data_IF_476289400154
#
_entry.id   IF_476289400154
#
_cell.length_a   1.000
_cell.length_b   1.000
_cell.length_c   1.000
_cell.angle_alpha   90.00
_cell.angle_beta   90.00
_cell.angle_gamma   90.00
#
_symmetry.space_group_name_H-M   'P 1'
#
loop_
_entity.id
_entity.type
_entity.pdbx_description
1 polymer ?
#
# COMPACT_ATOMS: atom_id res chain seq x y z
N UNK A 1 4.32 -7.12 -13.80
CA UNK A 1 5.84 -7.58 -13.04
C UNK A 1 6.78 -7.16 -14.21
N UNK A 2 6.41 -7.84 -14.81
CA UNK A 2 7.29 -7.62 -16.55
C UNK A 2 7.79 -6.23 -16.96
N UNK A 3 6.47 -5.43 -17.02
CA UNK A 3 6.78 -4.12 -16.59
C UNK A 3 7.12 -3.11 -16.02
N UNK A 4 7.03 -3.69 -15.11
CA UNK A 4 7.32 -3.08 -13.38
C UNK A 4 9.27 -3.41 -13.96
N UNK A 5 9.23 -4.41 -14.08
CA UNK A 5 10.80 -4.62 -14.18
C UNK A 5 11.80 -4.07 -15.19
N UNK A 6 11.15 -3.57 -15.64
CA UNK A 6 11.43 -2.20 -16.99
C UNK A 6 11.60 -0.99 -15.98
N UNK A 7 11.14 -0.86 -15.60
CA UNK A 7 10.93 0.85 -14.59
C UNK A 7 11.70 0.31 -13.55
N UNK A 8 12.04 -0.56 -13.01
CA UNK A 8 13.01 -1.23 -12.03
C UNK A 8 13.77 -2.36 -12.01
N UNK A 9 14.94 -2.27 -12.98
CA UNK A 9 15.80 -3.44 -13.60
C UNK A 9 16.47 -4.24 -11.98
N UNK A 10 16.81 -3.40 -10.95
CA UNK A 10 17.47 -4.03 -9.82
C UNK A 10 16.16 -4.95 -9.01
N UNK A 11 15.12 -4.70 -9.26
CA UNK A 11 14.25 -5.39 -8.72
C UNK A 11 14.14 -6.89 -9.21
N UNK A 12 14.27 -7.69 -7.27
CA UNK A 12 14.69 -9.25 -7.75
C UNK A 12 13.62 -9.57 -6.84
N UNK A 13 12.61 -10.77 -6.86
CA UNK A 13 11.92 -11.58 -6.03
C UNK A 13 12.40 -13.38 -6.24
N UNK A 14 12.67 -14.02 -4.41
CA UNK A 14 12.75 -15.32 -4.77
C UNK A 14 11.15 -15.96 -4.57
N UNK A 15 11.20 -17.22 -4.97
CA UNK A 15 10.32 -17.72 -4.56
C UNK A 15 9.68 -17.75 -3.26
N UNK A 16 10.18 -17.66 -2.36
CA UNK A 16 9.80 -17.25 -0.89
C UNK A 16 9.29 -16.49 -0.25
N UNK A 17 9.62 -15.59 -1.45
CA UNK A 17 8.84 -13.61 -1.43
C UNK A 17 8.01 -13.91 -2.05
N UNK A 18 7.41 -14.65 -3.02
CA UNK A 18 6.06 -14.61 -3.60
C UNK A 18 4.89 -13.95 -3.09
N UNK A 19 4.04 -13.29 -2.98
CA UNK A 19 2.71 -12.71 -1.61
C UNK A 19 2.07 -14.07 -1.28
N UNK A 20 1.65 -15.28 -2.54
CA UNK A 20 0.87 -16.00 -2.05
C UNK A 20 1.47 -17.31 -1.38
N UNK A 21 3.06 -17.19 -1.50
CA UNK A 21 4.19 -17.81 -0.87
C UNK A 21 4.27 -17.66 0.84
N UNK A 22 4.48 -16.57 0.87
CA UNK A 22 4.52 -15.58 2.05
C UNK A 22 3.43 -15.51 3.09
N UNK A 23 2.58 -15.61 2.55
CA UNK A 23 1.10 -15.34 3.49
C UNK A 23 0.84 -17.05 4.15
N UNK A 24 0.94 -17.50 2.95
CA UNK A 24 1.03 -19.21 3.46
C UNK A 24 1.96 -19.54 4.88
N UNK A 25 2.82 -18.89 4.38
CA UNK A 25 3.96 -19.33 5.74
C UNK A 25 4.32 -18.86 6.46
N UNK A 26 3.48 -17.69 6.51
CA UNK A 26 3.65 -16.62 7.96
C UNK A 26 2.34 -17.05 8.83
N UNK A 27 0.95 -17.00 8.07
CA UNK A 27 0.16 -16.91 8.66
C UNK A 27 -0.92 -18.37 8.24
N UNK A 28 0.04 -19.20 7.56
CA UNK A 28 -0.86 -20.41 7.31
C UNK A 28 -2.15 -20.50 6.76
N UNK A 29 -2.38 -19.55 5.95
CA UNK A 29 -3.72 -19.34 4.98
C UNK A 29 -3.21 -19.52 3.50
N UNK A 30 -4.06 -20.07 2.86
CA UNK A 30 -4.35 -20.35 1.09
C UNK A 30 -5.04 -19.06 0.95
N UNK A 31 -4.99 -18.65 0.01
CA UNK A 31 -5.34 -17.13 -1.20
C UNK A 31 -6.95 -17.09 -0.58
N UNK A 32 -7.36 -18.24 -0.70
CA UNK A 32 -8.90 -18.32 -0.46
C UNK A 32 -9.61 -17.99 0.84
N UNK A 33 -8.68 -18.56 1.80
CA UNK A 33 -8.76 -18.10 2.83
C UNK A 33 -8.86 -16.15 3.23
N UNK A 34 -8.57 -15.73 2.12
CA UNK A 34 -8.13 -14.34 2.47
C UNK A 34 -9.52 -13.48 1.93
N UNK A 35 -10.06 -12.80 2.79
CA UNK A 35 -11.67 -12.01 2.46
C UNK A 35 -11.71 -11.12 2.28
N UNK A 36 -10.83 -9.59 2.30
CA UNK A 36 -10.13 -8.61 1.76
C UNK A 36 -9.08 -8.70 2.17
N UNK A 37 -8.78 -7.19 0.90
CA UNK A 37 -7.22 -6.86 0.51
C UNK A 37 -7.13 -5.14 0.73
N UNK A 38 -6.44 -4.54 1.25
CA UNK A 38 -6.59 -2.87 1.27
C UNK A 38 -5.55 -2.55 0.76
N UNK A 39 -5.54 -1.80 -0.99
CA UNK A 39 -4.49 -1.26 -1.66
C UNK A 39 -3.99 0.15 -1.08
N UNK A 40 -2.82 0.14 -0.90
CA UNK A 40 -2.16 1.64 -0.38
C UNK A 40 -2.39 2.91 -1.89
N UNK A 41 -2.49 1.48 -2.69
CA UNK A 41 -2.29 2.48 -4.33
C UNK A 41 -2.28 0.98 -4.97
N UNK A 42 -2.45 1.37 -6.46
CA UNK A 42 -2.32 0.73 -7.62
C UNK A 42 -1.14 0.06 -8.58
N UNK A 43 -0.10 0.61 -8.07
CA UNK A 43 1.03 0.65 -8.85
C UNK A 43 1.52 -1.14 -8.65
N UNK A 44 2.43 -1.67 -9.62
CA UNK A 44 2.27 -2.94 -9.59
C UNK A 44 3.07 -4.10 -8.74
N UNK A 45 3.65 -3.63 -7.87
CA UNK A 45 4.35 -4.11 -6.70
C UNK A 45 3.18 -4.14 -5.63
N UNK A 46 2.44 -3.11 -5.83
CA UNK A 46 1.40 -3.42 -4.23
C UNK A 46 0.22 -4.17 -4.94
N UNK A 47 0.09 -3.57 -6.48
CA UNK A 47 -1.23 -4.53 -6.98
C UNK A 47 -1.61 -5.63 -7.68
N UNK A 48 0.02 -6.24 -7.74
CA UNK A 48 0.65 -7.47 -8.82
C UNK A 48 0.02 -8.84 -8.03
N UNK A 49 -0.24 -9.03 -7.30
CA UNK A 49 -0.85 -10.40 -7.22
C UNK A 49 -2.25 -10.02 -6.83
N UNK A 50 -2.79 -9.04 -6.75
CA UNK A 50 -4.26 -9.06 -5.97
C UNK A 50 -5.34 -10.47 -7.27
N UNK A 51 -4.73 -10.83 -8.12
CA UNK A 51 -6.06 -11.84 -8.88
C UNK A 51 -5.59 -13.12 -8.17
N UNK A 52 -4.46 -13.94 -7.78
CA UNK A 52 -3.84 -14.33 -6.58
C UNK A 52 -4.79 -15.11 -5.52
N UNK A 53 -5.83 -14.31 -5.23
CA UNK A 53 -7.11 -13.75 -4.15
C UNK A 53 -8.24 -14.05 -4.34
N UNK A 54 -8.61 -15.34 -4.72
CA UNK A 54 -10.02 -15.51 -5.59
C UNK A 54 -10.85 -15.18 -4.55
N UNK A 55 -11.32 -15.50 -3.61
CA UNK A 55 -12.44 -14.70 -2.65
C UNK A 55 -12.29 -13.46 -2.54
N UNK A 56 -10.95 -12.93 -2.31
CA UNK A 56 -11.08 -11.53 -1.61
C UNK A 56 -11.77 -10.35 -1.98
N UNK A 57 -12.11 -9.11 -1.45
CA UNK A 57 -12.90 -7.78 -1.73
C UNK A 57 -11.53 -6.91 -1.95
N UNK A 58 -11.43 -5.90 -2.63
CA UNK A 58 -10.41 -5.24 -2.70
C UNK A 58 -11.08 -3.55 -2.60
N UNK A 59 -10.40 -3.09 -1.17
CA UNK A 59 -10.54 -1.53 -1.27
C UNK A 59 -9.02 -1.02 -1.39
N UNK A 60 -9.74 0.05 -2.05
CA UNK A 60 -9.11 1.50 -3.28
C UNK A 60 -9.76 2.78 -3.10
N UNK A 61 -9.15 3.20 -2.82
CA UNK A 61 -9.83 5.08 -3.35
C UNK A 61 -9.83 5.08 -4.15
N UNK A 62 -11.28 5.72 -4.83
CA UNK A 62 -12.16 5.93 -6.14
C UNK A 62 -10.76 6.55 -6.99
N UNK A 63 -10.25 7.72 -6.39
CA UNK A 63 -9.35 8.67 -7.08
C UNK A 63 -8.09 7.69 -7.41
N UNK A 64 -7.66 6.62 -6.48
CA UNK A 64 -6.94 5.76 -7.16
C UNK A 64 -7.17 5.25 -8.19
N UNK A 65 -8.44 4.38 -8.43
CA UNK A 65 -9.03 3.61 -9.36
C UNK A 65 -9.32 4.61 -10.67
N UNK A 66 -9.96 5.85 -10.97
CA UNK A 66 -9.18 6.48 -11.73
C UNK A 66 -8.37 6.67 -12.40
N UNK A 67 -7.64 7.52 -11.72
CA UNK A 67 -5.58 7.40 -12.38
C UNK A 67 -5.00 6.08 -12.74
N UNK A 68 -5.01 5.40 -11.86
CA UNK A 68 -4.52 4.14 -12.80
C UNK A 68 -5.26 3.50 -13.95
N UNK A 69 -6.28 3.81 -14.48
CA UNK A 69 -6.68 3.79 -15.75
C UNK A 69 -6.47 5.32 -17.02
N UNK A 70 -5.66 6.14 -16.09
CA UNK A 70 -5.17 7.64 -17.12
C UNK A 70 -4.31 8.02 -16.27
N UNK A 71 -3.05 7.29 -16.05
CA UNK A 71 -2.24 8.04 -15.05
C UNK A 71 -1.39 9.16 -15.75
N UNK A 72 -0.86 10.00 -15.36
CA UNK A 72 -0.24 11.10 -15.49
C UNK A 72 1.36 10.56 -16.48
N UNK A 73 1.81 11.18 -17.55
CA UNK A 73 3.05 10.01 -18.06
C UNK A 73 3.92 9.82 -17.30
N UNK A 74 4.69 10.36 -16.24
CA UNK A 74 5.79 10.20 -15.49
C UNK A 74 5.23 8.74 -14.73
N UNK A 75 4.03 8.39 -14.06
CA UNK A 75 3.27 7.35 -13.48
C UNK A 75 3.24 6.13 -14.37
N UNK A 76 2.43 6.09 -15.31
CA UNK A 76 2.36 4.97 -16.13
C UNK A 76 3.30 3.80 -16.37
N UNK A 77 4.49 4.10 -16.24
CA UNK A 77 5.35 3.18 -16.26
C UNK A 77 5.01 2.14 -14.76
N UNK A 78 4.83 2.34 -13.67
CA UNK A 78 4.45 1.73 -12.64
C UNK A 78 2.68 1.25 -12.68
N UNK A 79 1.73 1.58 -13.33
CA UNK A 79 0.57 0.60 -13.67
C UNK A 79 0.45 -0.64 -14.18
N UNK A 80 -0.08 -1.24 -14.13
CA UNK A 80 -0.45 -2.54 -15.40
C UNK A 80 -1.65 -2.82 -14.98
N UNK A 81 -2.59 -1.98 -15.88
CA UNK A 81 -3.82 -2.32 -15.74
C UNK A 81 -4.06 -4.30 -15.80
N UNK A 82 -3.75 -5.20 -16.03
CA UNK A 82 -3.71 -6.65 -15.95
C UNK A 82 -3.52 -7.14 -14.23
N UNK A 83 -3.55 -6.23 -13.53
CA UNK A 83 -3.11 -6.20 -11.97
C UNK A 83 -4.82 -6.22 -11.32
N UNK A 84 -5.56 -5.33 -12.01
CA UNK A 84 -6.99 -4.77 -11.61
C UNK A 84 -8.00 -4.28 -12.68
N UNK A 85 -8.06 -5.03 -13.43
CA UNK A 85 -8.69 -5.10 -15.07
C UNK A 85 -9.87 -6.06 -14.48
N UNK A 86 -10.81 -5.84 -14.91
CA UNK A 86 -12.22 -6.71 -15.11
C UNK A 86 -12.02 -8.25 -15.62
N UNK A 87 -10.72 -8.45 -16.20
CA UNK A 87 -10.48 -9.39 -16.88
C UNK A 87 -9.68 -9.96 -15.97
N UNK A 88 -8.60 -9.91 -15.13
CA UNK A 88 -7.84 -10.58 -14.37
C UNK A 88 -9.12 -9.99 -12.35
N UNK A 89 -9.72 -9.56 -12.18
CA UNK A 89 -10.70 -9.34 -10.95
C UNK A 89 -12.22 -8.63 -11.94
N UNK A 90 -13.18 -9.46 -11.12
CA UNK A 90 -14.70 -8.85 -11.50
C UNK A 90 -14.75 -7.54 -10.50
N UNK A 91 -15.10 -6.66 -11.33
CA UNK A 91 -15.01 -5.22 -10.85
C UNK A 91 -15.90 -4.95 -9.76
N UNK A 92 -17.32 -6.15 -9.55
CA UNK A 92 -17.82 -6.27 -8.54
C UNK A 92 -17.18 -6.58 -6.96
N UNK A 93 -16.21 -7.00 -7.28
CA UNK A 93 -15.06 -7.21 -5.82
C UNK A 93 -14.11 -6.25 -5.43
N UNK A 94 -14.52 -4.78 -5.95
CA UNK A 94 -13.88 -3.65 -5.66
C UNK A 94 -14.84 -2.94 -5.34
N UNK A 95 -14.48 -2.32 -3.74
CA UNK A 95 -15.00 -1.38 -2.83
C UNK A 95 -14.35 0.03 -2.74
N UNK A 96 -14.71 1.05 -4.00
CA UNK A 96 -14.31 2.60 -4.11
C UNK A 96 -14.27 3.09 -2.50
N UNK A 97 -13.68 3.57 -2.05
CA UNK A 97 -13.62 4.49 -1.04
C UNK A 97 -13.75 5.91 -1.47
N UNK A 98 -13.97 7.15 -0.52
CA UNK A 98 -13.99 8.11 -0.59
C UNK A 98 -13.64 9.15 0.55
N UNK A 99 -12.27 9.02 0.57
CA UNK A 99 -11.90 9.78 1.97
C UNK A 99 -11.46 8.81 3.29
N UNK A 100 -11.47 9.36 4.29
CA UNK A 100 -11.36 8.51 5.47
C UNK A 100 -12.39 7.88 5.96
N UNK A 101 -11.83 6.27 6.20
CA UNK A 101 -13.15 5.80 6.37
C UNK A 101 -12.71 4.37 7.80
N UNK A 102 -13.41 4.16 8.37
CA UNK A 102 -13.41 2.88 9.39
C UNK A 102 -14.11 1.48 8.22
N UNK A 103 -13.43 0.70 8.74
CA UNK A 103 -13.61 -0.78 7.72
C UNK A 103 -14.33 -1.35 9.19
N UNK A 104 -13.73 -1.41 9.80
CA UNK A 104 -13.91 -2.27 11.25
C UNK A 104 -13.50 -1.37 12.42
N UNK A 105 -13.99 -2.04 13.54
CA UNK A 105 -13.74 -1.45 14.60
C UNK A 105 -11.78 -1.37 15.02
N UNK A 106 -11.44 -0.35 15.32
CA UNK A 106 -9.96 -0.41 15.13
C UNK A 106 -9.09 -1.00 13.97
N UNK A 107 -9.89 -1.16 12.86
CA UNK A 107 -9.13 -0.75 11.30
C UNK A 107 -9.52 0.79 10.67
N UNK A 108 -9.06 1.36 10.60
CA UNK A 108 -9.07 2.60 9.62
C UNK A 108 -8.12 2.65 8.31
N UNK A 109 -8.84 3.81 7.81
CA UNK A 109 -7.67 3.83 6.00
C UNK A 109 -8.30 5.46 6.20
N UNK A 110 -6.94 6.19 5.97
CA UNK A 110 -6.90 7.06 5.96
C UNK A 110 -6.15 7.86 4.13
N UNK A 111 -6.69 8.69 3.66
CA UNK A 111 -6.60 9.22 2.72
C UNK A 111 -4.51 9.82 2.91
N UNK A 112 -3.73 9.46 2.12
CA UNK A 112 -2.48 10.02 2.52
C UNK A 112 -1.72 10.45 0.78
N UNK A 113 -2.54 11.46 0.04
CA UNK A 113 -1.72 11.53 -1.16
C UNK A 113 -0.81 12.46 -1.42
N UNK A 114 0.14 12.10 -2.48
CA UNK A 114 1.26 12.52 -2.41
C UNK A 114 2.24 11.73 -3.52
N UNK A 115 2.12 10.47 -3.08
CA UNK A 115 2.81 9.09 -3.85
C UNK A 115 2.25 9.30 -5.10
N UNK A 116 0.92 8.86 -4.88
CA UNK A 116 -0.11 8.98 -5.95
C UNK A 116 -1.11 9.93 -5.65
N UNK A 117 -2.25 9.91 -6.50
CA UNK A 117 -3.30 11.38 -6.29
C UNK A 117 -4.28 10.45 -4.93
N UNK A 118 -4.25 9.41 -5.89
CA UNK A 118 -5.61 8.60 -4.63
C UNK A 118 -4.70 7.76 -3.83
N UNK A 119 -3.83 7.89 -3.12
CA UNK A 119 -2.80 7.48 -2.04
C UNK A 119 -3.68 7.03 -0.84
N UNK A 120 -3.75 5.85 -0.17
CA UNK A 120 -3.99 5.39 1.07
C UNK A 120 -3.21 4.84 1.94
N UNK A 121 -3.24 5.03 3.34
CA UNK A 121 -2.59 4.26 4.40
C UNK A 121 -3.72 3.82 5.36
N UNK A 122 -3.32 2.91 5.99
CA UNK A 122 -3.69 2.02 6.91
C UNK A 122 -3.24 2.06 8.38
N UNK A 123 -4.28 2.09 9.71
CA UNK A 123 -4.51 2.44 10.38
C UNK A 123 -4.61 1.46 11.46
N UNK A 124 -4.08 0.49 11.98
CA UNK A 124 -4.75 -0.34 13.31
C UNK A 124 -4.06 -0.17 14.59
N UNK A 125 -5.03 -0.40 15.50
CA UNK A 125 -4.73 -0.24 16.83
C UNK A 125 -3.72 -2.10 16.85
N UNK A 126 -2.80 -2.00 17.48
CA UNK A 126 -1.99 -2.75 18.34
C UNK A 126 -2.34 -2.92 20.11
N UNK A 127 -3.14 -2.79 20.34
CA UNK A 127 -3.55 -3.11 21.74
C UNK A 127 -2.87 -1.61 22.52
N UNK A 128 -3.57 -1.47 23.76
CA UNK A 128 -2.81 -0.38 24.59
C UNK A 128 -3.04 1.26 24.34
N UNK A 129 -3.92 1.28 22.94
CA UNK A 129 -4.01 2.11 22.72
C UNK A 129 -3.10 2.87 21.66
N UNK A 130 -2.29 2.03 21.36
CA UNK A 130 -1.05 2.30 20.03
C UNK A 130 -1.80 2.08 19.08
N UNK A 131 -1.46 3.55 17.88
CA UNK A 131 -1.97 2.80 16.39
C UNK A 131 -0.25 2.49 16.13
N UNK A 132 -0.46 1.21 15.03
CA UNK A 132 0.02 1.88 14.00
C UNK A 132 -0.17 1.64 12.25
N UNK A 133 0.48 2.78 11.77
CA UNK A 133 0.14 2.82 10.58
C UNK A 133 1.34 2.30 9.43
N UNK A 134 0.16 1.45 8.36
CA UNK A 134 1.22 0.64 7.29
C UNK A 134 0.43 2.00 6.06
N UNK A 135 1.75 2.46 5.84
CA UNK A 135 2.29 3.94 5.44
C UNK A 135 1.87 3.88 3.64
N UNK A 136 2.30 2.57 3.20
CA UNK A 136 2.73 2.24 1.44
C UNK A 136 3.78 3.12 1.17
N UNK A 137 3.78 3.82 0.35
CA UNK A 137 4.86 4.11 -0.68
C UNK A 137 4.78 5.67 -0.12
N UNK A 138 3.90 6.52 0.88
CA UNK A 138 3.77 8.06 1.10
C UNK A 138 5.06 7.73 1.66
N UNK A 139 5.74 6.69 2.01
CA UNK A 139 6.66 6.31 2.86
C UNK A 139 7.40 5.21 2.46
N UNK A 140 8.31 5.32 1.87
CA UNK A 140 9.32 4.19 1.83
C UNK A 140 10.42 3.77 2.78
N UNK A 141 10.54 4.41 3.21
CA UNK A 141 11.35 4.33 4.47
C UNK A 141 10.72 5.20 6.22
N UNK A 142 11.37 5.00 7.18
CA UNK A 142 10.79 5.65 8.44
C UNK A 142 11.02 7.21 8.58
N UNK A 143 12.30 7.54 8.07
CA UNK A 143 12.27 8.63 7.37
C UNK A 143 11.73 9.94 7.25
N UNK A 144 11.46 9.29 5.70
CA UNK A 144 10.32 10.23 5.48
C UNK A 144 9.14 10.80 6.17
N UNK A 145 8.38 10.36 6.84
CA UNK A 145 8.18 11.26 7.96
C UNK A 145 8.45 11.93 9.03
N UNK A 146 9.62 10.95 9.74
CA UNK A 146 10.49 11.37 10.83
C UNK A 146 11.44 12.75 10.56
N UNK A 147 11.65 12.56 9.38
CA UNK A 147 12.90 13.46 9.24
C UNK A 147 12.28 15.07 8.13
N UNK A 148 11.28 14.26 7.42
CA UNK A 148 10.27 15.46 5.94
C UNK A 148 11.24 14.87 5.05
N UNK A 149 11.68 14.03 4.75
CA UNK A 149 11.90 13.45 3.70
C UNK A 149 11.45 13.26 2.35
N UNK A 150 11.23 13.49 1.36
CA UNK A 150 10.36 12.72 0.10
C UNK A 150 10.63 11.97 0.00
N UNK A 151 9.81 11.00 -0.56
CA UNK A 151 9.80 9.25 -1.15
C UNK A 151 10.61 9.51 -2.54
N UNK A 152 10.95 8.21 -2.95
CA UNK A 152 11.55 8.78 -4.46
C UNK A 152 10.84 8.71 -5.57
N UNK A 153 9.44 8.84 -5.34
CA UNK A 153 8.11 8.96 -6.40
C UNK A 153 7.21 10.08 -5.96
N UNK A 154 6.60 10.74 -6.25
CA UNK A 154 5.84 11.96 -5.62
C UNK A 154 5.48 12.70 -7.05
N UNK A 155 3.95 12.89 -6.76
CA UNK A 155 3.35 13.18 -7.74
C UNK A 155 2.53 14.87 -7.10
N UNK A 156 2.47 14.81 -6.05
CA UNK A 156 2.03 16.42 -5.21
C UNK A 156 3.01 16.11 -3.86
N UNK A 157 4.09 17.10 -4.08
CA UNK A 157 5.49 17.33 -3.17
C UNK A 157 4.25 18.33 -2.11
N UNK A 158 3.18 18.95 -2.13
CA UNK A 158 2.31 19.57 -0.92
C UNK A 158 1.83 18.82 -0.41
N UNK A 159 1.03 17.77 -1.47
CA UNK A 159 0.55 16.84 -0.50
C UNK A 159 0.97 15.50 0.22
N UNK A 160 2.29 15.20 -0.05
CA UNK A 160 3.33 14.78 0.52
C UNK A 160 3.13 15.59 2.05
N UNK A 161 3.81 16.20 2.41
CA UNK A 161 4.17 16.48 3.91
C UNK A 161 2.96 17.12 4.64
N UNK A 162 1.74 17.17 3.67
CA UNK A 162 0.11 17.18 4.78
C UNK A 162 -0.03 15.39 4.84
N UNK A 163 0.14 14.53 4.07
CA UNK A 163 0.14 13.26 5.31
C UNK A 163 1.30 12.68 5.39
N UNK A 164 2.25 13.31 6.16
CA UNK A 164 2.95 13.07 6.70
C UNK A 164 2.65 13.92 8.01
N UNK A 165 2.14 15.17 8.16
CA UNK A 165 1.22 15.84 9.17
C UNK A 165 0.25 14.72 9.52
N UNK A 166 -0.58 14.58 9.22
CA UNK A 166 -1.66 13.86 9.02
C UNK A 166 -1.24 12.43 9.95
N UNK A 167 -0.44 11.58 9.27
CA UNK A 167 0.05 10.44 10.04
C UNK A 167 0.89 10.42 10.92
N UNK A 168 1.69 11.36 11.48
CA UNK A 168 2.61 11.92 12.99
C UNK A 168 0.68 12.43 14.20
N UNK A 169 -0.22 12.72 13.62
CA UNK A 169 -1.58 13.04 14.27
C UNK A 169 -2.42 12.04 15.01
N UNK A 170 -2.22 10.73 13.74
CA UNK A 170 -2.75 9.31 14.53
C UNK A 170 -2.15 8.44 14.35
N UNK A 171 -0.90 7.86 14.59
CA UNK A 171 -0.62 7.13 14.71
C UNK A 171 1.01 7.34 15.76
N UNK A 172 1.15 6.15 15.62
CA UNK A 172 2.35 6.43 17.41
C UNK A 172 3.73 5.09 16.69
N UNK A 173 3.41 4.45 15.27
CA UNK A 173 4.25 3.59 14.65
C UNK A 173 4.26 3.22 13.28
N UNK A 174 5.06 3.07 12.63
CA UNK A 174 4.69 3.54 11.17
C UNK A 174 5.56 1.97 10.66
N UNK A 175 4.79 1.36 9.65
CA UNK A 175 5.44 0.49 8.65
C UNK A 175 5.68 0.78 7.56
N UNK A 176 6.94 1.17 6.74
CA UNK A 176 7.26 1.82 5.78
C UNK A 176 7.20 1.32 4.18
N UNK A 177 6.86 1.34 3.38
CA UNK A 177 6.61 0.47 2.03
C UNK A 177 7.86 -0.17 1.64
N UNK A 178 8.91 0.33 1.94
CA UNK A 178 10.15 -0.23 1.45
C UNK A 178 10.95 -0.12 2.56
N UNK A 179 10.90 -0.21 3.15
CA UNK A 179 12.50 0.04 3.96
C UNK A 179 13.03 -1.74 4.49
N UNK A 180 13.86 -1.60 4.66
CA UNK A 180 15.05 -3.29 4.20
C UNK A 180 14.93 -3.48 6.00
N UNK A 181 15.11 -2.81 6.75
CA UNK A 181 15.18 -3.03 7.65
C UNK A 181 14.12 -3.80 8.72
N UNK A 182 13.11 -3.49 7.72
CA UNK A 182 12.02 -4.17 8.90
C UNK A 182 12.19 -5.79 8.50
N UNK A 183 12.51 -6.48 7.29
CA UNK A 183 12.57 -7.61 6.92
C UNK A 183 13.78 -8.21 7.77
N UNK A 184 14.46 -7.63 8.54
CA UNK A 184 15.71 -8.25 9.10
C UNK A 184 15.77 -8.50 10.49
N UNK A 185 14.87 -8.79 11.03
CA UNK A 185 14.19 -8.84 12.36
C UNK A 185 14.36 -8.05 13.54
N UNK A 186 14.92 -6.98 13.13
CA UNK A 186 14.96 -5.76 13.52
C UNK A 186 13.23 -5.52 13.96
N UNK A 187 13.39 -3.95 14.66
CA UNK A 187 11.90 -3.71 15.35
C UNK A 187 10.87 -3.23 14.28
N UNK A 188 10.22 -4.24 14.41
CA UNK A 188 8.92 -4.34 13.63
C UNK A 188 7.83 -3.48 13.37
N UNK A 189 8.16 -2.34 14.12
CA UNK A 189 7.54 -1.28 15.05
C UNK A 189 8.08 -0.21 14.45
N UNK A 190 8.26 1.06 14.00
CA UNK A 190 9.59 1.95 13.92
C UNK A 190 8.58 2.88 14.71
N UNK A 191 9.05 3.55 15.57
CA UNK A 191 8.40 4.66 16.25
C UNK A 191 8.17 6.69 15.41
N UNK A 192 7.10 6.72 15.43
CA UNK A 192 7.11 8.47 14.83
C UNK A 192 7.34 9.11 15.60
N UNK A 193 7.94 9.76 15.87
CA UNK A 193 9.23 10.66 16.82
C UNK A 193 8.34 12.52 16.26
#
# INVERSE_FOLDING_TARGET
MEEYKKAEPGVQQTPEQETVTAVKRIMGWNPEDVDFIINTHLHCDHSGSNSKFPNAKFFVQKREWEEAFNPIKPEEPFYDQKCYNKESISYFRWEFLNGDTELLPGLRIITTPGHTFGHQSVLFDIGNGKVTCVSGDICNVAENVNENLEPNIVVDVPATYKSFEKIRQVAHYILPGHDPGITDGAEQFIPII
#
